data_IF_723420034612
#
_entry.id   IF_723420034612
#
_cell.length_a   1.000
_cell.length_b   1.000
_cell.length_c   1.000
_cell.angle_alpha   90.00
_cell.angle_beta   90.00
_cell.angle_gamma   90.00
#
_symmetry.space_group_name_H-M   'P 1'
#
loop_
_entity.id
_entity.type
_entity.pdbx_description
1 polymer ?
#
# COMPACT_ATOMS: atom_id res chain seq x y z
N UNK A 1 -77.49 45.80 -42.84
CA UNK A 1 -76.74 45.69 -42.40
C UNK A 1 -76.96 44.69 -41.15
N UNK A 2 -76.18 43.89 -41.27
CA UNK A 2 -76.03 42.88 -39.89
C UNK A 2 -74.59 42.07 -39.42
N UNK A 3 -74.52 42.39 -38.60
CA UNK A 3 -73.17 42.50 -37.39
C UNK A 3 -73.52 40.59 -37.23
N UNK A 4 -72.46 39.83 -37.32
CA UNK A 4 -72.69 38.60 -36.56
C UNK A 4 -70.83 38.53 -35.78
N UNK A 5 -71.34 38.45 -34.47
CA UNK A 5 -69.85 38.67 -33.71
C UNK A 5 -69.73 37.61 -33.12
N UNK A 6 -68.25 37.24 -33.57
CA UNK A 6 -67.19 36.03 -32.94
C UNK A 6 -67.08 35.70 -31.78
N UNK A 7 -67.36 34.80 -31.02
CA UNK A 7 -67.01 34.82 -29.74
C UNK A 7 -65.65 34.23 -29.54
N UNK A 8 -64.51 34.46 -28.95
CA UNK A 8 -63.47 33.29 -28.92
C UNK A 8 -63.51 32.72 -27.34
N UNK A 9 -63.14 31.82 -27.66
CA UNK A 9 -62.81 30.94 -26.15
C UNK A 9 -61.33 31.14 -25.59
N UNK A 10 -61.30 31.42 -24.27
CA UNK A 10 -59.97 31.11 -23.93
C UNK A 10 -59.18 29.89 -23.22
N UNK A 11 -58.90 29.17 -23.85
CA UNK A 11 -58.41 28.52 -22.50
C UNK A 11 -57.55 28.91 -21.46
N UNK A 12 -57.61 28.29 -20.06
CA UNK A 12 -56.76 28.68 -18.86
C UNK A 12 -56.03 27.04 -18.66
N UNK A 13 -54.83 27.17 -18.86
CA UNK A 13 -54.28 26.13 -18.04
C UNK A 13 -53.83 26.31 -16.26
N UNK A 14 -53.75 25.35 -15.52
CA UNK A 14 -54.09 25.65 -14.45
C UNK A 14 -52.45 25.04 -14.30
N UNK A 15 -51.63 25.73 -13.19
CA UNK A 15 -50.20 24.39 -12.90
C UNK A 15 -49.78 24.07 -12.10
N UNK A 16 -49.33 23.00 -12.19
CA UNK A 16 -49.32 21.60 -11.13
C UNK A 16 -48.32 21.94 -9.88
N UNK A 17 -48.57 20.93 -8.73
CA UNK A 17 -47.89 21.26 -7.77
C UNK A 17 -46.53 20.95 -7.57
N UNK A 18 -45.67 21.31 -6.79
CA UNK A 18 -44.18 21.31 -6.82
C UNK A 18 -43.91 20.09 -5.91
N UNK A 19 -43.03 19.23 -6.23
CA UNK A 19 -42.57 18.19 -5.31
C UNK A 19 -41.82 18.53 -3.98
N UNK A 20 -42.38 17.80 -3.14
CA UNK A 20 -41.59 17.97 -1.52
C UNK A 20 -40.34 17.37 -1.40
N UNK A 21 -39.08 18.25 -1.23
CA UNK A 21 -37.57 17.56 -1.00
C UNK A 21 -37.53 17.41 -0.05
N UNK A 22 -37.28 15.90 0.52
CA UNK A 22 -36.55 15.11 1.81
C UNK A 22 -35.07 15.66 2.01
N UNK A 23 -35.38 15.91 3.44
CA UNK A 23 -33.79 16.79 3.78
C UNK A 23 -32.90 15.23 3.87
N UNK A 24 -31.80 15.67 3.46
CA UNK A 24 -30.82 14.39 3.56
C UNK A 24 -30.52 14.37 5.42
N UNK A 25 -30.68 12.87 5.82
CA UNK A 25 -30.00 12.61 7.44
C UNK A 25 -28.76 12.17 7.39
N UNK A 26 -27.84 13.43 7.95
CA UNK A 26 -26.24 13.29 8.10
C UNK A 26 -26.08 12.30 9.27
N UNK A 27 -25.49 11.05 8.37
CA UNK A 27 -25.27 10.04 9.27
C UNK A 27 -24.04 10.77 9.49
N UNK A 28 -23.66 11.10 10.70
CA UNK A 28 -21.99 10.81 10.51
C UNK A 28 -21.44 9.73 11.59
N UNK A 29 -20.84 8.91 10.89
CA UNK A 29 -20.15 7.40 10.58
C UNK A 29 -18.81 8.38 11.66
N UNK A 30 -18.46 8.40 12.55
CA UNK A 30 -17.39 8.90 13.71
C UNK A 30 -16.17 7.19 13.49
N UNK A 31 -14.99 7.39 12.07
CA UNK A 31 -14.49 6.29 12.03
C UNK A 31 -13.10 6.74 13.36
N UNK A 32 -13.20 6.04 14.10
CA UNK A 32 -12.17 5.69 15.35
C UNK A 32 -10.98 5.04 14.43
N UNK A 33 -9.83 4.97 14.23
CA UNK A 33 -8.86 5.00 14.02
C UNK A 33 -7.99 3.80 15.01
N UNK A 34 -8.45 2.66 15.05
CA UNK A 34 -7.87 1.40 15.86
C UNK A 34 -6.41 1.52 16.05
N UNK A 35 -5.88 1.50 17.49
CA UNK A 35 -4.47 1.46 17.46
C UNK A 35 -3.63 0.28 17.08
N UNK A 36 -2.40 0.48 16.20
CA UNK A 36 -1.25 -0.90 15.65
C UNK A 36 -1.70 -1.93 16.57
N UNK A 37 -1.80 -3.12 16.25
CA UNK A 37 -1.86 -4.30 17.08
C UNK A 37 -0.79 -5.51 16.74
N UNK A 38 0.39 -5.77 18.17
CA UNK A 38 1.46 -6.25 18.31
C UNK A 38 1.09 -8.01 18.23
N UNK A 39 1.39 -8.82 18.06
CA UNK A 39 0.91 -10.40 18.22
C UNK A 39 2.53 -11.26 18.10
N UNK A 40 2.69 -12.02 18.39
CA UNK A 40 3.82 -13.05 18.37
C UNK A 40 3.20 -13.76 17.07
N UNK A 41 4.55 -14.63 16.76
CA UNK A 41 3.57 -15.64 15.08
C UNK A 41 4.61 -16.55 15.92
N UNK A 42 4.09 -17.81 15.12
CA UNK A 42 4.30 -19.37 15.04
C UNK A 42 4.89 -19.79 13.79
N UNK A 43 5.56 -20.64 13.54
CA UNK A 43 5.77 -21.25 12.26
C UNK A 43 4.55 -21.47 11.66
N UNK A 44 3.67 -21.82 12.19
CA UNK A 44 1.94 -21.95 11.06
C UNK A 44 1.76 -20.78 10.63
N UNK A 45 1.89 -19.38 11.42
CA UNK A 45 1.23 -18.03 11.25
C UNK A 45 1.92 -17.51 9.82
N UNK A 46 3.58 -18.16 10.12
CA UNK A 46 4.46 -17.86 8.62
C UNK A 46 4.05 -18.08 7.46
N UNK A 47 3.57 -19.89 7.44
CA UNK A 47 3.13 -20.44 6.19
C UNK A 47 5.08 -20.46 5.51
N UNK A 48 4.51 -20.46 4.18
CA UNK A 48 5.56 -20.89 3.50
C UNK A 48 6.92 -19.23 3.20
N UNK A 49 6.23 -18.12 3.98
CA UNK A 49 7.35 -17.46 4.14
C UNK A 49 8.46 -17.72 4.89
N UNK A 50 8.22 -18.79 5.99
CA UNK A 50 9.16 -19.36 6.97
C UNK A 50 9.31 -21.08 6.57
N UNK A 51 10.76 -21.43 7.35
CA UNK A 51 11.50 -22.98 7.25
C UNK A 51 12.59 -22.91 7.88
N UNK A 52 12.42 -24.65 8.36
CA UNK A 52 13.77 -24.98 8.97
C UNK A 52 15.16 -24.43 8.13
N UNK A 53 15.99 -23.76 8.69
CA UNK A 53 16.61 -23.18 8.22
C UNK A 53 16.70 -22.03 7.90
N UNK A 54 16.19 -21.02 7.80
CA UNK A 54 16.10 -19.60 7.91
C UNK A 54 16.50 -19.04 9.49
N UNK A 55 17.07 -17.51 8.68
CA UNK A 55 18.10 -17.40 10.23
C UNK A 55 17.50 -16.70 10.74
N UNK A 56 16.29 -16.21 11.21
CA UNK A 56 15.80 -15.98 12.62
C UNK A 56 14.26 -16.91 12.83
N UNK A 57 14.25 -17.07 14.13
CA UNK A 57 13.25 -17.61 14.46
C UNK A 57 11.68 -17.40 15.02
N UNK A 58 10.64 -18.13 14.58
CA UNK A 58 9.38 -17.20 14.50
C UNK A 58 9.20 -15.95 15.75
N UNK A 59 10.19 -17.24 16.76
CA UNK A 59 9.76 -16.15 18.06
C UNK A 59 10.17 -14.60 18.15
N UNK A 60 11.51 -14.64 16.56
CA UNK A 60 12.32 -13.45 16.89
C UNK A 60 11.32 -12.03 15.91
N UNK A 61 10.32 -12.64 15.42
CA UNK A 61 9.65 -11.79 14.85
C UNK A 61 8.15 -11.54 14.97
N UNK A 62 7.39 -10.54 14.84
CA UNK A 62 6.16 -10.37 15.33
C UNK A 62 4.90 -9.96 13.98
N UNK A 63 3.94 -10.18 14.15
CA UNK A 63 3.17 -9.63 13.11
C UNK A 63 2.76 -8.12 13.69
N UNK A 64 2.35 -7.24 12.64
CA UNK A 64 1.80 -5.76 13.54
C UNK A 64 0.57 -5.53 12.53
N UNK A 65 0.12 -5.01 12.87
CA UNK A 65 -1.61 -4.75 12.48
C UNK A 65 -1.36 -3.02 11.75
N UNK A 66 -1.52 -2.29 10.92
CA UNK A 66 -0.81 -0.76 10.95
C UNK A 66 -2.37 -0.84 9.43
N UNK A 67 -2.69 0.54 10.22
CA UNK A 67 -3.74 1.67 9.34
C UNK A 67 -2.71 2.25 8.38
N UNK A 68 -3.25 2.22 6.88
CA UNK A 68 -2.68 2.77 5.82
C UNK A 68 -3.73 3.41 4.91
N UNK A 69 -3.31 4.83 3.69
CA UNK A 69 -4.20 4.97 2.99
C UNK A 69 -4.48 4.47 1.78
N UNK A 70 -5.25 3.84 0.95
CA UNK A 70 -5.38 2.93 0.07
C UNK A 70 -5.37 4.14 -0.99
N UNK A 71 -4.96 3.28 -2.44
CA UNK A 71 -5.04 3.99 -3.81
C UNK A 71 -6.28 4.59 -3.74
N UNK A 72 -7.64 4.56 -3.17
CA UNK A 72 -8.63 4.62 -3.13
C UNK A 72 -8.99 5.77 -2.50
N UNK A 73 -7.94 6.53 -1.41
CA UNK A 73 -7.66 7.79 -0.54
C UNK A 73 -8.54 7.19 0.61
N UNK A 74 -8.97 5.93 0.70
CA UNK A 74 -9.51 5.70 2.02
C UNK A 74 -8.43 4.96 3.25
N UNK A 75 -9.17 4.91 4.54
CA UNK A 75 -8.34 3.95 5.37
C UNK A 75 -8.27 2.91 5.37
N UNK A 76 -7.54 1.87 5.30
CA UNK A 76 -7.59 0.64 5.17
C UNK A 76 -6.33 0.01 6.02
N UNK A 77 -6.55 -1.40 6.99
CA UNK A 77 -5.85 -2.34 7.43
C UNK A 77 -4.82 -3.33 6.83
N UNK A 78 -3.64 -3.56 7.61
CA UNK A 78 -3.04 -4.36 6.60
C UNK A 78 -1.87 -4.93 7.65
N UNK A 79 -1.14 -5.82 7.03
CA UNK A 79 -0.41 -6.65 8.22
C UNK A 79 0.87 -6.94 7.43
N UNK A 80 1.97 -6.21 8.10
CA UNK A 80 3.09 -6.54 7.59
C UNK A 80 4.21 -7.62 9.18
N UNK A 81 5.10 -8.77 9.05
CA UNK A 81 5.67 -9.28 9.93
C UNK A 81 6.72 -8.74 9.97
N UNK A 82 7.62 -8.49 10.60
CA UNK A 82 9.02 -7.35 11.09
C UNK A 82 9.33 -8.05 12.29
N UNK A 83 11.13 -8.00 12.60
CA UNK A 83 12.00 -8.44 13.28
C UNK A 83 11.07 -7.64 14.87
N UNK A 84 11.24 -8.23 16.28
CA UNK A 84 10.75 -7.80 17.17
C UNK A 84 11.33 -6.31 17.58
N UNK A 85 12.99 -6.00 16.99
CA UNK A 85 13.40 -4.77 17.41
C UNK A 85 13.25 -3.46 16.39
N UNK A 86 12.36 -4.04 15.46
CA UNK A 86 12.25 -3.08 14.84
C UNK A 86 10.58 -2.53 14.77
N UNK A 87 9.83 -3.33 15.68
CA UNK A 87 8.39 -3.10 15.56
C UNK A 87 7.91 -1.42 15.74
N UNK A 88 8.27 -0.59 16.60
CA UNK A 88 8.33 0.45 17.41
C UNK A 88 8.50 1.77 16.32
N UNK A 89 9.97 1.30 15.94
CA UNK A 89 10.19 1.88 14.32
C UNK A 89 9.48 1.93 12.91
N UNK A 90 8.66 0.75 12.97
CA UNK A 90 7.94 0.76 11.64
C UNK A 90 5.97 1.08 12.11
N UNK A 91 5.95 0.56 13.44
CA UNK A 91 4.52 1.62 13.59
C UNK A 91 4.84 3.38 13.33
N UNK A 92 5.97 4.08 13.94
CA UNK A 92 5.97 5.33 13.78
C UNK A 92 6.61 5.71 11.85
N UNK A 93 6.94 4.54 11.50
CA UNK A 93 7.15 4.91 9.45
C UNK A 93 5.69 4.81 9.57
N UNK A 94 4.78 4.30 9.76
CA UNK A 94 3.69 3.77 8.73
C UNK A 94 2.46 5.04 9.65
N UNK A 95 2.72 5.12 10.54
CA UNK A 95 2.10 6.38 11.10
C UNK A 95 2.38 7.66 10.01
N UNK A 96 3.24 7.51 9.91
CA UNK A 96 3.87 8.81 9.13
C UNK A 96 3.34 9.36 7.82
N UNK A 97 3.45 7.52 7.02
CA UNK A 97 3.08 7.63 5.80
C UNK A 97 1.51 7.91 5.44
N UNK A 98 0.93 7.20 6.85
CA UNK A 98 -0.69 7.40 6.64
C UNK A 98 -1.03 8.69 7.16
N UNK A 99 -0.26 9.83 8.32
CA UNK A 99 -0.86 11.34 7.95
C UNK A 99 0.11 12.24 6.58
N UNK A 100 0.77 11.57 6.32
CA UNK A 100 1.08 12.24 4.88
C UNK A 100 0.39 11.44 3.58
N UNK A 101 -0.52 11.25 4.05
CA UNK A 101 -1.71 9.90 2.98
C UNK A 101 -1.12 9.60 2.18
N UNK A 102 0.31 8.77 2.33
CA UNK A 102 1.11 8.04 1.42
C UNK A 102 0.12 7.17 0.56
N UNK A 103 -0.50 6.89 -0.77
CA UNK A 103 -0.86 6.02 -0.77
C UNK A 103 -0.64 4.28 -0.91
N UNK A 104 -0.97 3.56 -0.39
CA UNK A 104 -0.37 2.04 -0.56
C UNK A 104 -1.75 1.22 -1.00
N UNK A 105 -0.87 0.17 -2.26
CA UNK A 105 -1.66 -0.29 -3.16
C UNK A 105 -2.33 -1.44 -2.49
N UNK A 106 -1.94 -2.35 -1.28
CA UNK A 106 -1.60 -3.40 -0.63
C UNK A 106 -0.72 -3.47 0.34
N UNK A 107 -1.35 -4.32 1.41
CA UNK A 107 -0.16 -4.58 2.75
C UNK A 107 -0.70 -5.94 3.32
N UNK A 108 -0.50 -6.88 2.66
CA UNK A 108 -0.38 -8.47 3.57
C UNK A 108 0.86 -9.14 3.12
N UNK A 109 1.23 -10.23 4.07
CA UNK A 109 1.76 -11.12 4.19
C UNK A 109 2.13 -11.95 2.88
N UNK A 110 3.48 -12.22 2.46
CA UNK A 110 3.80 -12.40 1.73
C UNK A 110 3.12 -14.25 0.99
N UNK A 111 2.21 -15.05 2.60
CA UNK A 111 1.91 -16.23 2.59
C UNK A 111 0.45 -16.64 1.95
N UNK A 112 -0.22 -15.19 1.82
CA UNK A 112 -0.58 -14.75 1.22
C UNK A 112 -1.06 -15.62 -1.08
N UNK A 113 0.24 -15.63 -0.71
CA UNK A 113 0.50 -16.18 -2.29
C UNK A 113 1.18 -17.71 -2.08
N UNK A 114 1.17 -18.31 -3.74
CA UNK A 114 1.43 -19.82 -3.82
C UNK A 114 2.94 -19.70 -3.60
N UNK A 115 3.35 -20.32 -2.50
CA UNK A 115 5.06 -20.50 -1.85
C UNK A 115 5.42 -19.81 -1.46
N UNK A 116 4.56 -18.55 -1.19
CA UNK A 116 5.24 -17.22 -1.02
C UNK A 116 6.21 -16.48 -1.93
N UNK A 117 5.60 -16.80 -3.24
CA UNK A 117 6.54 -16.36 -4.34
C UNK A 117 6.26 -14.82 -4.37
N UNK A 118 7.79 -14.32 -4.38
CA UNK A 118 8.18 -13.16 -4.24
C UNK A 118 7.35 -11.94 -5.53
N UNK A 119 7.66 -12.92 -6.82
CA UNK A 119 7.01 -12.31 -7.65
C UNK A 119 5.77 -11.41 -7.96
N UNK A 120 4.37 -12.93 -8.00
CA UNK A 120 3.54 -12.44 -7.52
C UNK A 120 2.92 -11.71 -6.41
N UNK A 121 4.01 -11.48 -5.44
CA UNK A 121 3.77 -10.54 -4.48
C UNK A 121 4.04 -9.18 -5.01
N UNK A 122 5.17 -9.11 -5.73
CA UNK A 122 5.29 -7.49 -6.61
C UNK A 122 4.31 -7.22 -7.23
N UNK A 123 4.23 -8.18 -8.23
CA UNK A 123 3.07 -7.81 -9.61
C UNK A 123 2.25 -7.15 -8.70
N UNK A 124 1.36 -7.64 -7.82
CA UNK A 124 0.00 -7.16 -6.94
C UNK A 124 -0.15 -6.19 -6.40
N UNK A 125 1.60 -5.36 -6.51
CA UNK A 125 1.88 -4.38 -5.78
C UNK A 125 1.58 -4.53 -4.19
N UNK A 126 2.18 -5.73 -3.62
CA UNK A 126 1.91 -5.79 -2.22
C UNK A 126 2.99 -4.80 -1.58
N UNK A 127 2.68 -4.12 -0.56
CA UNK A 127 3.95 -4.00 0.12
C UNK A 127 4.05 -4.75 1.36
N UNK A 128 5.19 -5.52 1.44
CA UNK A 128 5.71 -6.80 2.29
C UNK A 128 6.55 -6.51 3.28
N UNK A 129 6.94 -7.20 4.02
CA UNK A 129 8.48 -6.89 4.95
C UNK A 129 8.61 -8.83 4.75
N UNK A 130 8.51 -9.84 6.25
CA UNK A 130 9.33 -10.81 6.32
C UNK A 130 9.06 -11.58 4.87
N UNK A 131 10.20 -12.59 4.24
CA UNK A 131 10.00 -13.54 3.46
C UNK A 131 10.72 -14.41 3.14
N UNK A 132 11.55 -15.91 3.92
CA UNK A 132 12.59 -15.88 4.05
C UNK A 132 13.44 -16.58 2.96
N UNK A 133 13.67 -15.88 1.85
CA UNK A 133 14.18 -15.95 0.91
C UNK A 133 15.87 -15.55 0.71
N UNK A 134 17.13 -16.25 0.18
CA UNK A 134 18.17 -15.77 -0.30
C UNK A 134 17.95 -14.43 -1.07
N UNK A 135 18.94 -14.05 -1.76
CA UNK A 135 19.18 -13.05 -2.80
C UNK A 135 19.00 -13.23 -4.09
N UNK A 136 18.56 -13.08 -4.67
CA UNK A 136 18.49 -13.74 -6.19
C UNK A 136 19.66 -14.64 -6.82
N UNK A 137 20.02 -15.60 -7.46
CA UNK A 137 21.02 -16.10 -7.61
C UNK A 137 22.30 -16.22 -6.46
N UNK A 138 21.96 -16.14 -5.65
CA UNK A 138 22.77 -15.96 -4.49
C UNK A 138 22.33 -17.59 -2.96
N UNK A 139 23.52 -17.62 -2.08
CA UNK A 139 23.36 -18.33 -0.60
C UNK A 139 23.08 -17.92 0.20
N UNK A 140 23.09 -15.75 0.46
CA UNK A 140 23.21 -15.26 0.94
C UNK A 140 22.32 -14.66 1.49
N UNK A 141 21.41 -14.21 2.37
CA UNK A 141 20.37 -14.08 2.82
C UNK A 141 19.76 -12.63 2.50
N UNK A 142 18.12 -12.77 1.91
CA UNK A 142 17.94 -11.12 2.28
C UNK A 142 17.36 -10.47 3.19
N UNK A 143 17.88 -9.01 3.51
CA UNK A 143 17.48 -8.82 4.98
C UNK A 143 15.87 -8.96 4.99
N UNK A 144 14.65 -9.52 3.90
CA UNK A 144 13.64 -9.71 4.41
C UNK A 144 13.50 -11.16 5.12
N UNK A 145 14.60 -11.86 5.23
CA UNK A 145 14.64 -12.97 5.52
C UNK A 145 15.13 -12.97 7.24
N UNK A 146 15.52 -11.85 7.71
CA UNK A 146 15.17 -11.24 8.75
C UNK A 146 14.90 -10.49 9.48
N UNK A 147 13.25 -10.31 8.78
CA UNK A 147 12.30 -8.99 8.92
C UNK A 147 12.76 -8.29 9.37
N UNK A 148 13.82 -7.45 9.07
CA UNK A 148 14.76 -5.85 8.66
C UNK A 148 14.23 -5.49 7.66
N UNK A 149 13.34 -5.39 6.51
CA UNK A 149 13.55 -5.50 5.28
C UNK A 149 11.59 -5.20 5.08
N UNK A 150 11.40 -3.93 4.08
CA UNK A 150 10.49 -3.56 3.67
C UNK A 150 10.30 -3.30 2.15
N UNK A 151 9.37 -3.99 1.56
CA UNK A 151 9.13 -3.13 -0.37
C UNK A 151 8.10 -2.51 -0.13
N UNK A 152 7.82 -1.48 -0.39
CA UNK A 152 6.89 -0.51 -0.80
C UNK A 152 6.37 0.15 -2.35
N UNK A 153 5.05 -0.95 -2.34
CA UNK A 153 4.33 -0.64 -3.67
C UNK A 153 5.52 -1.23 -5.08
N UNK A 154 5.66 -2.18 -5.04
CA UNK A 154 6.64 -2.88 -6.16
C UNK A 154 6.25 -2.39 -7.08
N UNK A 155 5.17 -2.80 -7.93
CA UNK A 155 4.63 -2.47 -8.73
C UNK A 155 4.90 -1.00 -9.62
N UNK A 156 4.87 -0.20 -8.72
CA UNK A 156 4.81 1.08 -8.92
C UNK A 156 7.04 1.75 -8.99
N UNK A 157 7.36 0.95 -8.04
CA UNK A 157 8.68 1.24 -7.39
C UNK A 157 9.47 -0.36 -8.19
N UNK A 158 9.95 -0.60 -9.17
CA UNK A 158 10.42 -1.83 -9.33
C UNK A 158 11.97 -1.77 -9.10
N UNK A 159 12.21 -3.00 -8.43
CA UNK A 159 13.76 -3.42 -7.98
C UNK A 159 14.41 -3.61 -9.91
N UNK A 160 15.51 -3.04 -10.22
CA UNK A 160 16.33 -3.15 -11.23
C UNK A 160 17.72 -2.95 -11.16
N UNK A 161 18.06 -5.00 -11.71
CA UNK A 161 18.85 -5.36 -11.34
C UNK A 161 20.36 -4.76 -12.88
N UNK A 162 21.47 -5.74 -12.94
CA UNK A 162 22.76 -4.78 -13.36
C UNK A 162 22.52 -5.48 -15.13
N UNK A 163 21.70 -6.38 -15.17
CA UNK A 163 21.42 -7.09 -16.61
C UNK A 163 20.32 -6.64 -17.24
N UNK A 164 19.61 -5.61 -16.49
CA UNK A 164 18.15 -5.37 -17.01
C UNK A 164 17.29 -6.31 -16.45
N UNK A 165 17.61 -6.83 -15.57
CA UNK A 165 16.64 -7.66 -14.49
C UNK A 165 15.38 -6.52 -13.75
N UNK A 166 14.50 -6.79 -14.30
CA UNK A 166 13.24 -6.14 -13.60
C UNK A 166 12.15 -7.13 -12.36
N UNK A 167 12.07 -6.25 -11.94
CA UNK A 167 11.06 -6.90 -10.66
C UNK A 167 10.24 -6.25 -9.90
N UNK A 168 8.92 -6.43 -10.14
CA UNK A 168 8.12 -7.35 -11.31
C UNK A 168 8.59 -7.16 -12.67
N UNK A 169 8.51 -8.06 -12.93
CA UNK A 169 9.00 -8.27 -14.93
C UNK A 169 7.68 -7.26 -15.66
N UNK A 170 6.12 -7.64 -14.73
CA UNK A 170 5.03 -6.07 -15.21
C UNK A 170 5.46 -4.72 -15.04
N UNK A 171 6.25 -4.26 -14.42
CA UNK A 171 6.81 -2.71 -13.71
C UNK A 171 7.54 -2.12 -14.78
N UNK A 172 7.74 -2.45 -16.18
CA UNK A 172 7.79 -1.57 -17.52
C UNK A 172 7.52 -0.05 -17.59
N UNK A 173 5.94 0.13 -17.09
CA UNK A 173 5.56 1.16 -17.21
C UNK A 173 6.25 2.25 -16.37
N UNK A 174 6.48 1.82 -15.21
CA UNK A 174 6.71 3.13 -13.97
C UNK A 174 8.77 2.39 -14.14
N UNK A 175 9.09 2.60 -15.38
CA UNK A 175 10.78 2.97 -15.23
C UNK A 175 11.28 4.54 -15.80
N UNK A 176 9.57 4.91 -16.27
CA UNK A 176 10.14 6.52 -16.41
C UNK A 176 10.09 6.93 -14.85
N UNK A 177 11.12 7.74 -14.48
CA UNK A 177 11.36 8.26 -13.11
C UNK A 177 10.86 9.62 -13.00
N UNK A 178 10.19 10.20 -13.92
CA UNK A 178 9.58 11.33 -14.45
C UNK A 178 8.44 11.90 -14.16
N UNK A 179 7.59 10.39 -14.29
CA UNK A 179 6.29 10.28 -13.28
C UNK A 179 5.55 10.47 -12.01
N UNK A 180 4.99 11.15 -11.72
CA UNK A 180 4.57 11.31 -9.98
C UNK A 180 3.25 11.01 -9.89
N UNK A 181 2.82 9.27 -10.20
CA UNK A 181 1.72 8.26 -10.03
C UNK A 181 1.48 8.70 -8.84
N UNK A 182 0.56 8.66 -7.94
CA UNK A 182 0.30 8.14 -6.71
C UNK A 182 0.99 6.89 -6.06
N UNK A 183 1.78 6.80 -4.91
CA UNK A 183 2.33 5.71 -4.58
C UNK A 183 3.57 5.19 -5.17
N UNK A 184 4.40 6.00 -6.25
CA UNK A 184 5.76 6.36 -6.62
C UNK A 184 6.86 6.88 -6.01
N UNK A 185 7.64 6.67 -5.54
CA UNK A 185 8.94 6.76 -4.74
C UNK A 185 10.29 7.55 -5.50
N UNK A 186 10.49 8.83 -5.20
CA UNK A 186 11.04 9.74 -5.60
C UNK A 186 11.94 10.02 -4.11
N UNK A 187 13.58 10.58 -4.84
CA UNK A 187 14.17 10.61 -3.48
C UNK A 187 14.29 12.12 -3.46
N UNK A 188 14.37 12.09 -1.50
CA UNK A 188 13.93 13.02 -0.92
C UNK A 188 12.05 13.76 -1.20
N UNK A 189 11.24 12.71 -1.52
CA UNK A 189 9.91 12.26 -1.04
C UNK A 189 9.53 12.47 0.46
N UNK A 190 8.73 13.28 0.92
CA UNK A 190 8.12 13.02 2.53
C UNK A 190 8.67 11.47 2.85
N UNK A 191 7.23 9.93 1.67
CA UNK A 191 7.36 8.76 2.10
C UNK A 191 8.72 8.29 2.47
N UNK A 192 9.75 8.46 1.48
CA UNK A 192 11.14 8.41 1.63
C UNK A 192 11.72 8.44 2.94
N UNK A 193 11.29 9.66 3.35
CA UNK A 193 12.18 10.27 4.53
C UNK A 193 11.60 9.47 5.79
N UNK A 194 10.14 9.49 5.61
CA UNK A 194 9.40 8.54 6.82
C UNK A 194 10.23 7.58 7.21
N UNK A 195 10.82 6.88 6.33
CA UNK A 195 11.81 5.48 6.53
C UNK A 195 13.25 6.36 6.87
N UNK A 196 14.06 7.02 6.40
CA UNK A 196 15.32 7.05 6.39
C UNK A 196 15.77 8.24 7.27
N UNK A 197 15.24 9.24 8.14
CA UNK A 197 15.24 10.00 8.98
C UNK A 197 15.09 9.18 10.60
N UNK A 198 14.73 7.59 10.18
CA UNK A 198 15.18 6.62 11.37
C UNK A 198 16.00 5.73 10.63
N UNK A 199 16.69 5.86 10.27
CA UNK A 199 18.43 4.95 9.93
C UNK A 199 17.93 4.10 8.98
N UNK A 200 16.62 3.74 8.36
CA UNK A 200 16.86 2.98 7.06
C UNK A 200 17.65 3.41 6.15
N UNK A 201 17.63 2.66 5.16
CA UNK A 201 18.38 2.75 3.84
C UNK A 201 17.50 2.35 2.62
N UNK A 202 17.54 3.36 1.96
CA UNK A 202 16.99 3.08 0.93
C UNK A 202 17.72 2.88 -0.02
N UNK A 203 17.14 1.58 -1.22
CA UNK A 203 17.54 1.15 -2.29
C UNK A 203 17.22 1.93 -3.61
N UNK A 204 16.60 2.91 -3.74
CA UNK A 204 16.42 3.81 -4.52
C UNK A 204 17.74 4.38 -5.01
N UNK A 205 18.77 4.53 -3.65
CA UNK A 205 19.87 5.42 -3.78
C UNK A 205 21.26 4.54 -4.34
N UNK A 206 20.68 3.15 -4.41
CA UNK A 206 21.84 2.57 -4.71
C UNK A 206 22.41 2.85 -6.27
N UNK A 207 23.42 1.96 -6.69
CA UNK A 207 24.30 2.56 -8.38
C UNK A 207 23.86 1.07 -8.76
N UNK A 208 23.58 -0.18 -7.93
CA UNK A 208 23.58 -1.70 -8.58
C UNK A 208 23.68 -2.42 -7.61
N UNK A 209 22.36 -3.43 -7.31
CA UNK A 209 21.30 -2.67 -8.28
C UNK A 209 20.65 -1.41 -8.33
N UNK A 210 19.20 -1.13 -8.65
CA UNK A 210 18.59 -0.08 -8.17
C UNK A 210 17.43 -0.66 -7.63
N UNK A 211 16.97 -0.52 -6.24
CA UNK A 211 15.86 -1.22 -5.83
C UNK A 211 14.85 -0.14 -5.56
N UNK A 212 14.05 0.65 -5.88
CA UNK A 212 13.19 1.63 -5.41
C UNK A 212 12.32 1.41 -4.82
N UNK A 213 11.84 0.11 -4.25
CA UNK A 213 10.92 -0.56 -3.34
C UNK A 213 11.08 -0.42 -2.17
N UNK A 214 12.84 -1.05 -1.80
CA UNK A 214 13.34 -1.62 -0.65
C UNK A 214 13.81 -0.90 -0.23
N UNK A 215 13.44 -0.49 1.59
CA UNK A 215 13.83 -0.44 2.58
C UNK A 215 14.64 -1.21 3.75
N UNK A 216 15.72 -0.93 3.82
CA UNK A 216 16.31 -2.24 4.84
C UNK A 216 17.31 -1.08 6.36
N UNK A 217 17.04 -2.06 7.32
CA UNK A 217 17.71 -1.70 8.64
C UNK A 217 18.58 -2.68 8.90
N UNK A 218 19.28 -2.46 9.45
CA UNK A 218 20.93 -3.16 9.32
C UNK A 218 21.08 -3.07 11.43
#
# INVERSE_FOLDING_TARGET
MSVALAAAVLVQCSPAPDPIRAAPSSVTTTSTTAAPVVQPVTAADLGATWRPGCPVAPGELRRIDLDYIGLDGHDHRGVLVVHRDVVDEVIAIFADLRGQRYPIAKMQTPQHYPGAADELSMEDNNTSAFNCRALPGSTTWSLHAYGRAIDVNPQFNPYLGRNGDLEPATAGGYLDRHRTDPGMLHADDPAVRAFTDRGWVWGGNWRNPIDYQHFERR
#
